data_IF_317460940536
#
_entry.id   IF_317460940536
#
_cell.length_a   1.000
_cell.length_b   1.000
_cell.length_c   1.000
_cell.angle_alpha   90.00
_cell.angle_beta   90.00
_cell.angle_gamma   90.00
#
_symmetry.space_group_name_H-M   'P 1'
#
loop_
_entity.id
_entity.type
_entity.pdbx_description
1 polymer ?
#
# COMPACT_ATOMS: atom_id res chain seq x y z
N UNK A 1 -19.79 15.74 -30.94
CA UNK A 1 -18.58 15.64 -31.22
C UNK A 1 -17.75 16.09 -30.25
N UNK A 2 -18.05 17.84 -30.20
CA UNK A 2 -17.19 18.71 -29.34
C UNK A 2 -17.24 18.10 -27.73
N UNK A 3 -18.20 17.09 -26.93
CA UNK A 3 -18.25 17.09 -25.47
C UNK A 3 -16.61 15.96 -25.13
N UNK A 4 -16.96 14.92 -26.55
CA UNK A 4 -15.58 13.58 -26.43
C UNK A 4 -14.27 14.19 -26.11
N UNK A 5 -13.95 15.50 -26.60
CA UNK A 5 -12.80 16.38 -26.95
C UNK A 5 -12.46 17.19 -25.59
N UNK A 6 -13.08 17.88 -24.93
CA UNK A 6 -12.89 18.09 -23.71
C UNK A 6 -12.83 17.05 -22.58
N UNK A 7 -13.09 16.18 -22.57
CA UNK A 7 -13.16 14.80 -21.66
C UNK A 7 -11.09 13.88 -21.75
N UNK A 8 -11.34 14.14 -22.52
CA UNK A 8 -9.54 13.84 -23.07
C UNK A 8 -8.68 14.38 -22.65
N UNK A 9 -8.49 15.87 -22.73
CA UNK A 9 -7.61 16.67 -22.26
C UNK A 9 -7.43 16.93 -20.80
N UNK A 10 -8.71 16.87 -20.21
CA UNK A 10 -8.67 16.65 -18.83
C UNK A 10 -8.39 15.52 -17.83
N UNK A 11 -8.66 14.19 -18.43
CA UNK A 11 -7.69 13.20 -18.36
C UNK A 11 -6.36 12.84 -18.39
N UNK A 12 -5.93 13.56 -19.57
CA UNK A 12 -4.28 13.54 -19.52
C UNK A 12 -3.85 14.76 -18.45
N UNK A 13 -4.22 16.02 -18.40
CA UNK A 13 -3.82 16.80 -17.41
C UNK A 13 -4.14 16.29 -16.60
N UNK A 14 -4.97 15.73 -15.73
CA UNK A 14 -5.22 14.60 -14.40
C UNK A 14 -3.94 14.00 -13.58
N UNK A 15 -3.95 12.97 -14.91
CA UNK A 15 -3.22 11.69 -14.96
C UNK A 15 -1.56 12.58 -14.94
N UNK A 16 -1.09 13.78 -15.00
CA UNK A 16 0.27 14.47 -15.06
C UNK A 16 -0.01 15.23 -13.82
N UNK A 17 -1.04 15.49 -13.02
CA UNK A 17 -0.75 16.37 -12.40
C UNK A 17 -0.58 15.52 -10.94
N UNK A 18 -1.53 14.32 -11.10
CA UNK A 18 -1.31 13.16 -10.21
C UNK A 18 0.45 12.56 -10.18
N UNK A 19 0.92 12.37 -11.41
CA UNK A 19 2.07 12.03 -11.11
C UNK A 19 3.11 13.28 -10.76
N UNK A 20 3.17 14.23 -11.26
CA UNK A 20 3.99 15.16 -10.94
C UNK A 20 3.43 15.86 -9.18
N UNK A 21 2.50 15.69 -8.88
CA UNK A 21 2.27 16.20 -7.38
C UNK A 21 3.17 15.40 -6.81
N UNK A 22 2.97 13.73 -7.04
CA UNK A 22 3.76 13.15 -6.19
C UNK A 22 4.96 12.73 -6.24
N UNK A 23 5.66 13.08 -7.36
CA UNK A 23 7.00 13.58 -7.57
C UNK A 23 7.73 14.95 -7.58
N UNK A 24 6.88 15.75 -7.37
CA UNK A 24 6.96 17.33 -6.75
C UNK A 24 7.56 16.83 -5.02
N UNK A 25 6.42 16.66 -4.33
CA UNK A 25 6.27 16.16 -3.38
C UNK A 25 7.45 15.44 -2.63
N UNK A 26 8.25 14.88 -3.48
CA UNK A 26 9.69 14.09 -2.96
C UNK A 26 10.98 14.62 -3.18
N UNK A 27 10.70 15.94 -3.48
CA UNK A 27 12.09 16.89 -4.17
C UNK A 27 12.56 17.77 -3.57
N UNK A 28 12.05 18.24 -2.03
CA UNK A 28 12.52 19.62 -1.07
C UNK A 28 12.92 18.96 -0.20
N UNK A 29 13.65 17.96 -0.02
CA UNK A 29 14.29 17.01 0.93
C UNK A 29 15.69 17.44 0.27
N UNK A 30 16.47 18.72 0.76
CA UNK A 30 17.66 19.38 0.97
C UNK A 30 18.79 17.89 1.50
N UNK A 31 19.47 17.38 0.55
CA UNK A 31 20.51 16.42 0.88
C UNK A 31 21.93 17.08 1.09
N UNK A 32 21.70 17.40 2.88
CA UNK A 32 23.14 17.93 3.09
C UNK A 32 24.06 16.50 2.80
N UNK A 33 25.16 16.54 2.13
CA UNK A 33 26.01 15.64 2.21
C UNK A 33 27.02 16.63 3.47
N UNK A 34 26.66 15.95 4.50
CA UNK A 34 27.51 16.25 5.41
C UNK A 34 28.38 15.13 6.02
N UNK A 35 29.90 15.13 5.41
CA UNK A 35 31.30 14.64 5.33
C UNK A 35 31.56 14.71 6.66
N UNK A 36 30.97 14.51 7.96
CA UNK A 36 31.39 14.41 9.64
C UNK A 36 30.70 13.25 9.92
N UNK A 37 30.59 12.22 9.34
CA UNK A 37 30.97 10.86 10.50
C UNK A 37 32.02 10.94 11.03
N UNK A 38 32.12 10.60 12.14
CA UNK A 38 32.61 10.96 13.24
C UNK A 38 33.66 9.95 13.05
N UNK A 39 35.26 10.23 12.93
CA UNK A 39 35.77 9.24 12.80
C UNK A 39 35.92 7.83 13.51
N UNK A 40 35.72 7.37 14.74
CA UNK A 40 35.42 6.66 15.04
C UNK A 40 34.81 5.41 14.92
N UNK A 41 33.71 5.58 13.66
CA UNK A 41 32.60 4.67 13.04
C UNK A 41 33.46 4.39 12.02
N UNK A 42 34.34 4.94 11.72
CA UNK A 42 35.15 4.57 9.99
C UNK A 42 36.02 3.21 10.17
N UNK A 43 36.08 3.17 11.26
CA UNK A 43 37.15 1.60 11.54
C UNK A 43 36.72 0.26 11.67
N UNK A 44 35.38 0.25 11.92
CA UNK A 44 34.39 -0.56 12.01
C UNK A 44 33.86 -1.29 10.97
N UNK A 45 33.12 -0.48 10.20
CA UNK A 45 32.38 -0.55 8.81
C UNK A 45 33.50 -1.08 7.98
N UNK A 46 33.45 -2.17 6.90
CA UNK A 46 33.90 -2.15 5.92
C UNK A 46 33.04 -1.95 5.05
N UNK A 47 33.55 -0.62 4.15
CA UNK A 47 32.99 0.13 3.13
C UNK A 47 31.17 -0.01 3.06
N UNK A 48 30.68 0.02 3.72
CA UNK A 48 28.90 -0.09 2.63
C UNK A 48 29.11 1.29 2.78
N UNK A 49 28.60 1.86 1.42
CA UNK A 49 28.61 2.94 0.92
C UNK A 49 26.62 3.28 1.54
N UNK A 50 26.40 4.04 2.72
CA UNK A 50 25.27 4.49 3.06
C UNK A 50 25.27 6.23 3.13
N UNK A 51 24.15 7.05 3.03
CA UNK A 51 24.08 8.08 2.84
C UNK A 51 23.42 8.07 4.57
N UNK A 52 23.40 9.56 5.23
CA UNK A 52 22.64 10.05 6.37
C UNK A 52 21.45 11.38 6.12
N UNK A 53 20.36 10.99 6.34
CA UNK A 53 19.41 11.92 6.02
C UNK A 53 19.21 12.65 7.30
N UNK A 54 19.03 14.07 7.74
CA UNK A 54 18.57 14.68 8.62
C UNK A 54 17.41 15.06 9.03
N UNK A 55 16.26 14.91 9.88
CA UNK A 55 14.79 15.13 9.82
C UNK A 55 14.56 15.92 10.71
N UNK A 56 13.33 17.10 10.33
CA UNK A 56 13.15 18.58 11.22
C UNK A 56 13.05 17.80 12.69
N UNK A 57 12.58 16.49 13.00
CA UNK A 57 12.01 15.81 14.40
C UNK A 57 13.39 15.21 15.15
N UNK A 58 14.65 15.97 14.88
CA UNK A 58 16.02 15.92 15.71
C UNK A 58 16.36 14.01 15.64
N UNK A 59 15.43 13.19 14.38
CA UNK A 59 16.07 11.99 14.14
C UNK A 59 16.50 11.80 12.30
N UNK A 60 17.72 10.91 12.83
CA UNK A 60 18.40 10.98 11.82
C UNK A 60 18.18 9.34 11.23
N UNK A 61 17.80 9.08 9.26
CA UNK A 61 17.74 7.45 9.18
C UNK A 61 19.17 7.68 8.15
N UNK A 62 19.63 6.44 8.32
CA UNK A 62 21.06 5.91 7.68
C UNK A 62 20.18 5.02 6.24
N UNK A 63 20.59 5.52 4.88
CA UNK A 63 20.28 4.72 3.66
C UNK A 63 21.48 4.19 2.96
N UNK A 64 21.11 2.83 3.46
CA UNK A 64 22.30 2.48 2.91
C UNK A 64 22.27 2.00 1.00
N UNK A 65 22.85 1.85 0.36
CA UNK A 65 22.86 1.84 -0.91
C UNK A 65 22.39 0.47 -1.68
N UNK A 66 21.55 0.29 -2.01
CA UNK A 66 20.74 -1.20 -2.30
C UNK A 66 22.13 -1.71 -3.13
N UNK A 67 22.13 -3.39 -3.08
CA UNK A 67 22.99 -4.00 -3.97
C UNK A 67 21.77 -4.23 -5.48
N UNK A 68 22.84 -4.76 -6.71
CA UNK A 68 22.03 -5.15 -7.61
C UNK A 68 21.46 -6.67 -7.11
N UNK A 69 20.14 -6.84 -7.60
CA UNK A 69 18.79 -7.86 -7.16
C UNK A 69 18.49 -8.28 -5.62
N UNK A 70 19.19 -7.22 -4.70
CA UNK A 70 18.89 -7.38 -3.49
C UNK A 70 17.24 -7.57 -2.76
N UNK A 71 16.62 -6.57 -3.87
CA UNK A 71 14.61 -6.98 -3.63
C UNK A 71 14.45 -8.22 -4.26
N UNK A 72 14.56 -9.38 -4.40
CA UNK A 72 14.74 -10.64 -5.13
C UNK A 72 15.37 -11.21 -3.94
N UNK A 73 16.80 -11.12 -3.36
CA UNK A 73 17.12 -11.86 -2.54
C UNK A 73 16.86 -11.91 -1.09
N UNK A 74 15.97 -10.93 -1.25
CA UNK A 74 15.30 -10.81 0.51
C UNK A 74 14.01 -11.45 0.91
N UNK A 75 13.33 -11.71 -0.62
CA UNK A 75 12.29 -12.17 -0.70
C UNK A 75 11.86 -13.16 0.22
N UNK A 76 12.63 -15.03 0.06
CA UNK A 76 12.17 -15.74 1.15
C UNK A 76 12.34 -15.38 2.31
N UNK A 77 13.28 -14.55 2.71
CA UNK A 77 13.72 -14.25 4.13
C UNK A 77 12.15 -13.46 4.43
N UNK A 78 11.82 -12.62 4.05
CA UNK A 78 10.44 -11.29 4.39
C UNK A 78 9.62 -12.40 4.31
N UNK A 79 9.54 -13.06 3.49
CA UNK A 79 7.88 -14.33 3.43
C UNK A 79 7.69 -15.31 4.89
N UNK A 80 8.90 -15.44 5.37
CA UNK A 80 9.98 -16.49 6.69
C UNK A 80 9.03 -14.80 7.31
N UNK A 81 9.83 -13.84 7.55
CA UNK A 81 8.97 -12.76 8.60
C UNK A 81 7.99 -12.39 8.46
N UNK A 82 7.41 -12.25 7.79
CA UNK A 82 5.75 -12.15 7.37
C UNK A 82 5.15 -13.10 8.08
N UNK A 83 5.14 -14.57 7.83
CA UNK A 83 4.59 -15.53 9.03
C UNK A 83 5.18 -15.74 10.21
N UNK A 84 6.34 -15.48 10.83
CA UNK A 84 6.75 -15.23 11.89
C UNK A 84 6.41 -13.76 12.69
N UNK A 85 5.85 -12.91 12.00
CA UNK A 85 5.40 -11.76 12.85
C UNK A 85 4.00 -12.08 12.95
N UNK A 86 3.48 -12.57 12.09
CA UNK A 86 2.11 -13.18 12.37
C UNK A 86 1.73 -13.72 13.36
N UNK A 87 1.88 -15.26 13.48
CA UNK A 87 2.09 -16.10 14.52
C UNK A 87 2.80 -15.87 15.76
N UNK A 88 3.53 -14.79 15.95
CA UNK A 88 4.07 -13.95 16.86
C UNK A 88 3.24 -14.14 18.08
N UNK A 89 3.65 -14.40 19.21
CA UNK A 89 2.95 -14.66 21.11
C UNK A 89 2.31 -12.73 21.13
N UNK A 90 3.18 -12.16 20.53
CA UNK A 90 2.69 -10.40 20.36
C UNK A 90 1.71 -10.13 19.70
N UNK A 91 1.58 -10.68 18.17
CA UNK A 91 0.61 -10.38 17.29
C UNK A 91 -0.53 -10.96 17.24
N UNK A 92 -0.36 -12.67 17.86
CA UNK A 92 -1.77 -13.36 17.99
C UNK A 92 -2.83 -12.92 17.80
N UNK A 93 -2.94 -11.82 19.04
CA UNK A 93 -4.30 -11.60 19.48
C UNK A 93 -4.61 -10.51 18.41
N UNK A 94 -3.65 -9.86 17.98
CA UNK A 94 -4.26 -8.66 16.79
C UNK A 94 -4.45 -9.63 15.40
N UNK A 95 -3.67 -10.32 15.08
CA UNK A 95 -4.13 -11.38 14.25
C UNK A 95 -5.44 -12.01 14.23
N UNK A 96 -5.56 -12.82 15.21
CA UNK A 96 -7.05 -13.12 15.58
C UNK A 96 -8.02 -11.93 15.65
N UNK A 97 -8.31 -10.71 16.40
CA UNK A 97 -8.98 -9.96 16.27
C UNK A 97 -9.15 -9.35 14.45
N UNK A 98 -8.29 -9.36 13.60
CA UNK A 98 -8.27 -9.19 12.34
C UNK A 98 -9.04 -10.34 11.41
N UNK A 99 -9.03 -11.27 11.94
CA UNK A 99 -9.87 -12.75 11.46
C UNK A 99 -11.15 -12.44 11.91
N UNK A 100 -11.82 -12.32 13.15
CA UNK A 100 -12.80 -12.10 13.79
C UNK A 100 -13.49 -10.84 13.18
N UNK A 101 -13.01 -9.72 12.65
CA UNK A 101 -13.29 -8.80 12.22
C UNK A 101 -14.00 -9.06 10.94
N UNK A 102 -12.91 -10.04 10.29
CA UNK A 102 -13.30 -10.32 8.89
C UNK A 102 -14.28 -11.21 8.87
N UNK A 103 -14.71 -11.84 9.84
CA UNK A 103 -15.88 -13.07 9.93
C UNK A 103 -17.33 -12.03 10.11
N UNK A 104 -16.69 -11.03 10.97
CA UNK A 104 -18.16 -10.14 11.30
C UNK A 104 -18.55 -9.59 9.77
N UNK A 105 -17.54 -8.96 9.25
CA UNK A 105 -17.91 -8.36 7.78
C UNK A 105 -18.11 -8.90 6.69
N UNK A 106 -18.47 -10.34 6.86
CA UNK A 106 -18.58 -10.99 5.88
C UNK A 106 -20.21 -11.29 5.61
N UNK A 107 -20.46 -11.39 7.18
CA UNK A 107 -22.20 -11.17 7.10
C UNK A 107 -22.95 -9.53 6.94
N UNK A 108 -22.34 -8.62 6.79
CA UNK A 108 -22.91 -7.83 6.15
C UNK A 108 -22.29 -7.36 4.44
N UNK A 109 -21.08 -7.83 4.08
CA UNK A 109 -20.43 -7.87 2.70
C UNK A 109 -21.77 -7.81 1.43
N UNK A 110 -22.66 -8.73 1.55
CA UNK A 110 -23.65 -7.98 0.59
C UNK A 110 -24.18 -6.67 0.80
N UNK A 111 -24.97 -6.36 1.82
CA UNK A 111 -25.83 -4.74 2.00
C UNK A 111 -24.87 -3.95 1.57
N UNK A 112 -23.63 -3.84 2.27
CA UNK A 112 -22.35 -3.08 2.11
C UNK A 112 -21.98 -2.93 0.40
N UNK A 113 -21.90 -3.94 -0.33
CA UNK A 113 -21.38 -3.65 -2.05
C UNK A 113 -22.59 -2.78 -2.43
N UNK A 114 -24.38 -3.40 -1.98
CA UNK A 114 -25.19 -3.09 -2.37
C UNK A 114 -24.90 -1.19 -2.34
N UNK A 115 -24.87 -0.59 -1.04
CA UNK A 115 -25.40 0.32 -1.10
C UNK A 115 -23.96 1.46 -1.35
N UNK A 116 -22.78 0.93 -2.01
CA UNK A 116 -22.12 1.66 -2.19
C UNK A 116 -22.42 1.54 -4.16
N UNK A 117 -22.39 0.56 -4.56
CA UNK A 117 -23.36 0.56 -5.97
C UNK A 117 -24.39 1.35 -5.61
N UNK A 118 -25.16 1.46 -5.38
CA UNK A 118 -26.15 2.58 -5.17
C UNK A 118 -25.88 4.18 -5.52
N UNK A 119 -24.81 4.18 -4.50
CA UNK A 119 -24.60 6.04 -4.02
C UNK A 119 -23.84 5.90 -5.42
N UNK A 120 -22.78 4.72 -5.92
CA UNK A 120 -22.36 4.88 -7.37
C UNK A 120 -23.25 5.55 -8.18
N UNK A 121 -24.05 5.04 -8.36
CA UNK A 121 -25.11 5.28 -9.26
C UNK A 121 -25.84 6.40 -9.14
N UNK A 122 -26.35 6.98 -7.65
CA UNK A 122 -26.66 8.29 -7.55
C UNK A 122 -25.37 9.08 -7.75
N UNK A 123 -24.33 9.34 -7.87
CA UNK A 123 -23.57 10.51 -8.06
C UNK A 123 -22.66 10.24 -9.69
N UNK A 124 -23.56 9.20 -10.21
CA UNK A 124 -22.64 9.02 -11.80
C UNK A 124 -21.32 8.18 -11.68
N UNK A 125 -20.95 7.78 -11.07
CA UNK A 125 -19.97 7.31 -11.01
C UNK A 125 -19.82 5.61 -11.44
N UNK A 126 -20.28 5.06 -12.43
CA UNK A 126 -20.37 3.94 -12.83
C UNK A 126 -19.47 3.53 -12.61
N UNK A 127 -19.74 1.50 -12.33
CA UNK A 127 -18.68 0.51 -12.27
C UNK A 127 -17.92 0.24 -14.16
N UNK A 128 -17.13 -0.15 -13.83
CA UNK A 128 -15.85 -0.21 -15.29
C UNK A 128 -16.11 -1.40 -15.53
N UNK A 129 -16.43 -2.87 -15.07
CA UNK A 129 -16.53 -3.86 -14.62
C UNK A 129 -18.15 -4.21 -15.83
N UNK A 130 -18.72 -3.10 -15.78
CA UNK A 130 -19.95 -3.84 -16.69
C UNK A 130 -19.43 -2.85 -18.24
N UNK A 131 -18.46 -2.68 -18.11
CA UNK A 131 -18.35 -2.19 -20.01
C UNK A 131 -16.56 -2.26 -20.12
N UNK A 132 -16.20 -3.82 -20.56
CA UNK A 132 -15.11 -4.03 -21.18
C UNK A 132 -14.02 -2.84 -21.78
N UNK A 133 -14.90 -2.16 -22.32
CA UNK A 133 -14.92 -0.65 -23.51
C UNK A 133 -14.13 0.09 -22.42
N UNK A 134 -14.10 0.31 -21.26
CA UNK A 134 -13.80 1.18 -20.25
C UNK A 134 -12.17 1.59 -20.44
N UNK A 135 -11.56 0.45 -20.45
CA UNK A 135 -10.12 0.40 -20.51
C UNK A 135 -9.23 0.53 -21.74
N UNK A 136 -8.12 1.26 -22.09
CA UNK A 136 -7.00 1.18 -22.89
C UNK A 136 -6.41 0.30 -22.74
N UNK A 137 -5.74 -0.88 -23.84
CA UNK A 137 -5.11 -2.01 -23.78
C UNK A 137 -3.92 -1.06 -24.18
N UNK A 138 -2.42 -0.99 -23.57
CA UNK A 138 -1.34 -1.02 -24.13
C UNK A 138 -0.36 -2.44 -24.25
N UNK A 139 -0.32 -2.63 -25.57
CA UNK A 139 0.14 -3.78 -26.02
C UNK A 139 1.41 -3.79 -26.35
N UNK A 140 2.67 -4.83 -26.22
CA UNK A 140 3.71 -4.62 -26.89
C UNK A 140 3.47 -5.92 -27.75
N UNK A 141 3.82 -5.97 -29.59
CA UNK A 141 4.00 -6.85 -30.27
C UNK A 141 5.34 -7.47 -30.26
N UNK A 142 5.48 -8.86 -29.76
CA UNK A 142 7.39 -9.40 -30.00
C UNK A 142 6.94 -10.43 -30.99
N UNK A 143 7.17 -10.13 -31.93
CA UNK A 143 6.70 -10.91 -33.43
C UNK A 143 5.86 -11.14 -33.99
N UNK A 144 4.93 -12.01 -34.49
CA UNK A 144 3.29 -12.68 -34.14
C UNK A 144 2.90 -12.47 -33.29
N UNK A 145 3.14 -12.11 -31.81
CA UNK A 145 2.49 -11.87 -30.92
C UNK A 145 2.07 -10.98 -29.99
N UNK A 146 0.62 -10.56 -29.93
CA UNK A 146 0.53 -9.27 -29.29
C UNK A 146 0.48 -9.41 -27.29
N UNK A 147 1.46 -9.09 -26.44
CA UNK A 147 1.53 -9.28 -25.75
C UNK A 147 0.57 -7.73 -24.65
N UNK A 148 -0.44 -8.09 -24.04
CA UNK A 148 -0.78 -7.11 -23.01
C UNK A 148 -0.10 -5.94 -22.04
N UNK A 149 -0.06 -4.90 -22.13
CA UNK A 149 1.07 -4.62 -21.03
C UNK A 149 0.57 -4.02 -20.16
N UNK A 150 -0.61 -3.57 -20.36
CA UNK A 150 -1.24 -2.51 -19.34
C UNK A 150 -2.40 -1.96 -19.08
N UNK A 151 -3.90 -1.83 -18.76
CA UNK A 151 -5.07 -1.46 -18.71
C UNK A 151 -4.91 0.14 -18.70
N UNK A 152 -5.09 0.93 -19.00
CA UNK A 152 -5.49 2.17 -18.46
C UNK A 152 -6.47 2.84 -18.83
N UNK A 153 -7.24 3.36 -17.55
CA UNK A 153 -8.18 3.66 -17.00
C UNK A 153 -8.95 4.58 -17.98
N UNK A 154 -10.07 4.59 -18.63
CA UNK A 154 -11.10 5.66 -19.11
C UNK A 154 -12.27 6.09 -18.10
N UNK A 155 -12.54 5.82 -17.06
CA UNK A 155 -13.59 6.16 -16.52
C UNK A 155 -12.59 7.11 -15.05
N UNK A 156 -13.64 7.72 -14.60
CA UNK A 156 -12.98 7.93 -13.05
C UNK A 156 -12.73 7.23 -12.17
N UNK A 157 -13.69 6.21 -11.95
CA UNK A 157 -13.83 4.62 -11.07
C UNK A 157 -13.10 4.38 -11.27
N UNK A 158 -12.35 4.25 -12.88
CA UNK A 158 -11.97 2.98 -13.41
C UNK A 158 -9.96 3.56 -12.65
N UNK A 159 -9.44 5.12 -12.44
CA UNK A 159 -8.60 5.57 -12.33
C UNK A 159 -8.35 5.13 -10.97
N UNK A 160 -9.47 5.17 -10.01
CA UNK A 160 -9.44 4.86 -8.53
C UNK A 160 -8.94 3.38 -8.07
N UNK A 161 -9.50 2.38 -9.10
CA UNK A 161 -9.38 1.77 -9.25
C UNK A 161 -7.55 1.37 -9.83
N UNK A 162 -7.24 2.06 -10.49
CA UNK A 162 -6.00 1.55 -10.93
C UNK A 162 -4.71 2.14 -10.06
N UNK A 163 -5.30 2.49 -8.92
CA UNK A 163 -4.02 3.18 -7.86
C UNK A 163 -3.76 1.66 -7.28
N UNK A 164 -4.80 1.00 -7.21
CA UNK A 164 -4.20 0.03 -6.40
C UNK A 164 -3.65 -1.43 -7.39
N UNK A 165 -3.69 -1.36 -8.53
CA UNK A 165 -2.99 -1.84 -9.61
C UNK A 165 -1.44 -1.81 -9.46
N UNK A 166 -0.36 -3.30 -9.88
CA UNK A 166 0.91 -3.13 -9.47
C UNK A 166 1.37 -1.86 -10.44
N UNK A 167 0.97 -1.71 -11.46
CA UNK A 167 1.50 -0.46 -12.26
C UNK A 167 2.08 0.91 -11.34
N UNK A 168 1.36 1.15 -10.88
CA UNK A 168 1.44 2.57 -9.85
C UNK A 168 2.67 2.32 -9.44
N UNK A 169 2.58 1.32 -8.65
CA UNK A 169 3.79 0.56 -7.70
C UNK A 169 5.10 0.91 -8.12
N UNK A 170 4.58 -0.25 -10.05
CA UNK A 170 6.46 -0.01 -10.30
C UNK A 170 6.38 1.00 -10.72
N UNK A 171 5.94 2.27 -11.25
CA UNK A 171 6.19 3.03 -12.13
C UNK A 171 6.82 4.30 -10.65
N UNK A 172 6.43 4.25 -9.92
CA UNK A 172 7.00 4.57 -8.50
C UNK A 172 8.97 4.51 -8.17
N UNK A 173 8.41 2.95 -8.12
CA UNK A 173 9.90 2.31 -8.03
C UNK A 173 10.55 2.62 -9.12
N UNK A 174 10.14 2.49 -10.27
CA UNK A 174 10.83 3.26 -11.31
C UNK A 174 11.54 4.56 -11.13
N UNK A 175 10.29 5.28 -11.16
CA UNK A 175 10.72 6.85 -10.79
C UNK A 175 11.73 7.05 -9.59
N UNK A 176 11.90 6.27 -8.74
CA UNK A 176 12.65 6.36 -7.36
C UNK A 176 13.49 6.36 -7.72
N UNK A 177 13.96 4.78 -8.51
CA UNK A 177 14.85 4.44 -9.34
C UNK A 177 15.77 5.32 -9.66
N UNK A 178 15.29 5.89 -11.31
CA UNK A 178 15.91 6.97 -12.32
C UNK A 178 16.29 7.98 -11.67
N UNK A 179 15.76 9.19 -10.70
CA UNK A 179 15.92 9.97 -9.85
C UNK A 179 17.04 9.75 -9.24
N UNK A 180 16.90 8.15 -8.06
CA UNK A 180 18.30 8.12 -7.26
C UNK A 180 19.49 7.89 -8.08
N UNK A 181 19.65 7.35 -9.07
CA UNK A 181 20.43 7.34 -9.90
C UNK A 181 20.82 8.52 -10.63
N UNK A 182 20.49 9.77 -11.20
CA UNK A 182 20.86 10.72 -11.54
C UNK A 182 21.38 11.74 -10.47
N UNK A 183 20.70 11.59 -9.48
CA UNK A 183 20.86 12.85 -8.26
C UNK A 183 21.84 11.53 -7.42
N UNK A 184 22.59 10.72 -7.74
CA UNK A 184 22.98 9.72 -6.60
C UNK A 184 22.69 9.86 -5.13
N UNK A 185 20.98 9.52 -5.01
CA UNK A 185 20.56 9.95 -3.77
C UNK A 185 20.10 8.18 -3.75
N UNK A 186 20.73 7.68 -2.15
CA UNK A 186 20.59 6.54 -1.53
C UNK A 186 19.37 6.13 -1.42
N UNK A 187 18.46 6.99 -0.42
CA UNK A 187 16.87 7.58 0.13
C UNK A 187 16.31 6.64 -1.01
N UNK A 188 16.35 7.87 -1.96
CA UNK A 188 15.65 7.75 -3.22
C UNK A 188 15.55 5.64 -4.06
N UNK A 189 16.92 5.34 -4.09
CA UNK A 189 17.38 3.85 -4.49
C UNK A 189 16.99 2.91 -3.61
N UNK A 190 16.90 3.49 -2.25
CA UNK A 190 16.31 2.70 -1.17
C UNK A 190 15.00 2.13 -1.39
N UNK A 191 14.44 3.51 -1.19
CA UNK A 191 12.65 3.44 -1.47
C UNK A 191 12.63 2.52 -2.61
N UNK A 192 12.84 2.79 -4.10
CA UNK A 192 12.92 1.60 -4.93
C UNK A 192 12.90 0.29 -5.20
N UNK A 193 14.24 -0.01 -4.33
CA UNK A 193 14.43 -1.14 -3.94
C UNK A 193 12.93 -1.60 -3.03
N UNK A 194 12.79 -1.39 -1.59
CA UNK A 194 11.88 -1.24 -1.14
C UNK A 194 10.24 -1.92 -1.66
N UNK A 195 10.19 -1.13 -2.51
CA UNK A 195 8.85 -1.22 -2.93
C UNK A 195 9.14 -2.32 -4.31
N UNK A 196 10.03 -2.66 -4.89
CA UNK A 196 9.98 -3.97 -5.85
C UNK A 196 10.29 -5.04 -4.78
N UNK A 197 10.85 -5.20 -3.54
CA UNK A 197 10.69 -6.44 -3.13
C UNK A 197 9.40 -6.37 -2.50
N UNK A 198 8.63 -6.02 -1.64
CA UNK A 198 7.29 -5.19 -1.13
C UNK A 198 6.43 -5.95 -2.58
N UNK A 199 6.32 -5.39 -3.47
CA UNK A 199 5.36 -5.78 -4.31
C UNK A 199 5.85 -7.51 -5.02
N UNK A 200 6.89 -8.06 -5.37
CA UNK A 200 7.33 -9.37 -4.86
C UNK A 200 6.61 -10.23 -3.99
N UNK A 201 7.26 -10.06 -2.34
CA UNK A 201 7.16 -10.59 -1.34
C UNK A 201 5.04 -10.55 -1.62
N UNK A 202 4.66 -9.64 -1.64
CA UNK A 202 3.43 -8.93 -1.32
C UNK A 202 2.54 -9.89 -2.54
N UNK A 203 2.96 -10.18 -3.64
CA UNK A 203 2.56 -10.71 -4.68
C UNK A 203 2.19 -12.17 -4.38
N UNK A 204 3.38 -12.73 -3.92
CA UNK A 204 3.23 -14.06 -3.29
C UNK A 204 2.36 -14.61 -2.40
N UNK A 205 2.70 -13.98 -1.51
CA UNK A 205 1.25 -13.34 -0.03
C UNK A 205 0.50 -14.00 -0.66
N UNK A 206 0.02 -12.74 -1.55
CA UNK A 206 -1.35 -12.52 -1.52
C UNK A 206 -2.21 -14.29 -2.26
N UNK A 207 -1.48 -14.37 -3.33
CA UNK A 207 -1.70 -15.12 -4.19
C UNK A 207 -1.65 -16.95 -3.72
N UNK A 208 -0.72 -16.93 -2.33
CA UNK A 208 -0.81 -18.16 -2.22
C UNK A 208 -2.34 -17.96 -1.59
N UNK A 209 -2.40 -16.71 -0.61
CA UNK A 209 -4.13 -16.79 0.74
C UNK A 209 -4.83 -16.96 -0.61
N UNK A 210 -4.77 -16.27 -1.37
CA UNK A 210 -6.07 -16.53 -2.29
C UNK A 210 -6.33 -17.67 -3.05
N UNK A 211 -5.55 -18.87 -3.21
CA UNK A 211 -5.40 -20.03 -3.39
C UNK A 211 -5.73 -20.68 -2.23
N UNK A 212 -5.58 -20.73 -1.01
CA UNK A 212 -6.06 -21.44 0.12
C UNK A 212 -7.71 -20.68 0.44
N UNK A 213 -7.97 -19.71 -0.05
CA UNK A 213 -9.42 -18.93 0.03
C UNK A 213 -10.48 -19.81 -1.23
N UNK A 214 -9.99 -19.27 -1.88
CA UNK A 214 -11.24 -19.76 -3.33
C UNK A 214 -12.27 -18.99 -3.20
N UNK A 215 -11.87 -17.32 -2.88
CA UNK A 215 -13.47 -16.40 -2.47
C UNK A 215 -13.70 -16.15 -3.91
N UNK A 216 -14.67 -15.89 -4.30
CA UNK A 216 -15.94 -15.39 -5.20
C UNK A 216 -15.68 -13.93 -5.28
N UNK A 217 -15.70 -13.42 -6.33
CA UNK A 217 -15.76 -11.65 -6.20
C UNK A 217 -16.82 -11.81 -6.43
N UNK A 218 -17.34 -10.36 -6.03
CA UNK A 218 -18.98 -9.85 -6.07
C UNK A 218 -19.72 -10.07 -7.58
N UNK A 219 -19.10 -9.27 -8.34
CA UNK A 219 -19.47 -9.43 -10.03
C UNK A 219 -19.44 -10.55 -10.52
N UNK A 220 -19.07 -11.97 -10.22
CA UNK A 220 -19.21 -13.03 -10.59
C UNK A 220 -20.70 -14.11 -9.29
N UNK A 221 -20.34 -13.48 -8.39
CA UNK A 221 -21.99 -14.11 -7.70
C UNK A 221 -22.83 -13.55 -7.54
N UNK A 222 -23.14 -12.13 -8.31
CA UNK A 222 -24.19 -11.50 -8.99
C UNK A 222 -24.26 -11.80 -10.22
N UNK A 223 -24.39 -12.76 -11.04
CA UNK A 223 -24.68 -13.34 -12.67
C UNK A 223 -26.16 -12.53 -13.07
N UNK A 224 -25.98 -12.19 -14.11
CA UNK A 224 -27.14 -12.22 -14.85
C UNK A 224 -28.61 -12.83 -14.72
N UNK A 225 -28.41 -14.19 -14.28
CA UNK A 225 -29.67 -15.21 -14.18
C UNK A 225 -30.24 -14.51 -12.72
N UNK A 226 -29.86 -14.06 -12.11
CA UNK A 226 -30.35 -13.69 -10.61
C UNK A 226 -30.43 -14.82 -10.07
N UNK A 227 -29.84 -16.17 -10.05
CA UNK A 227 -28.98 -17.07 -9.26
C UNK A 227 -28.03 -17.22 -8.47
N UNK A 228 -27.50 -15.81 -8.17
CA UNK A 228 -26.33 -15.27 -7.36
C UNK A 228 -26.36 -15.55 -6.52
N UNK A 229 -24.96 -15.52 -5.47
CA UNK A 229 -24.39 -16.72 -4.51
C UNK A 229 -24.41 -14.71 -3.23
N UNK A 230 -25.38 -14.38 -2.58
CA UNK A 230 -25.19 -13.04 -1.74
C UNK A 230 -23.70 -13.63 -0.81
N UNK A 231 -22.62 -12.32 -0.52
CA UNK A 231 -21.85 -12.87 -0.17
C UNK A 231 -20.45 -13.55 -0.75
N UNK A 232 -21.12 -14.06 -1.77
CA UNK A 232 -19.61 -15.03 -2.73
C UNK A 232 -19.62 -16.43 -1.75
N UNK A 233 -19.24 -17.12 -2.79
CA UNK A 233 -19.11 -18.63 -2.70
C UNK A 233 -17.60 -18.86 -2.09
N UNK A 234 -17.02 -19.38 -1.08
CA UNK A 234 -15.95 -19.80 -0.75
C UNK A 234 -15.34 -20.98 -1.34
N UNK A 235 -14.70 -21.15 -1.97
CA UNK A 235 -13.72 -22.67 -2.42
C UNK A 235 -12.53 -22.66 -2.39
N UNK A 236 -12.19 -23.65 -0.77
CA UNK A 236 -10.66 -23.68 -0.81
C UNK A 236 -10.29 -24.92 -1.75
N UNK A 237 -8.91 -24.55 -1.84
CA UNK A 237 -8.07 -25.36 -2.60
C UNK A 237 -8.80 -25.43 -4.31
N UNK A 238 -8.92 -24.52 -4.79
CA UNK A 238 -9.79 -24.45 -6.41
C UNK A 238 -8.75 -25.21 -6.83
N UNK A 239 -8.93 -26.46 -7.96
CA UNK A 239 -8.18 -27.05 -9.00
C UNK A 239 -7.43 -25.72 -9.90
N UNK A 240 -6.28 -25.66 -9.96
CA UNK A 240 -5.24 -24.93 -10.84
C UNK A 240 -6.00 -25.28 -12.23
N UNK A 241 -6.74 -25.42 -13.27
CA UNK A 241 -7.71 -25.49 -14.45
C UNK A 241 -8.46 -24.26 -13.87
N UNK A 242 -9.69 -25.10 -13.22
CA UNK A 242 -10.79 -23.96 -12.43
C UNK A 242 -9.67 -22.45 -12.22
N UNK A 243 -9.09 -22.21 -11.59
CA UNK A 243 -8.61 -21.08 -10.92
C UNK A 243 -8.18 -20.01 -12.28
N UNK A 244 -7.63 -20.99 -13.54
CA UNK A 244 -6.94 -20.21 -14.17
C UNK A 244 -8.04 -19.49 -15.53
N UNK A 245 -9.22 -20.91 -15.48
CA UNK A 245 -10.25 -20.35 -16.83
C UNK A 245 -11.13 -19.22 -16.22
N UNK A 246 -10.97 -19.18 -14.49
CA UNK A 246 -11.92 -17.98 -14.25
C UNK A 246 -11.25 -17.78 -12.78
N UNK A 247 -9.80 -16.84 -13.04
CA UNK A 247 -9.47 -15.98 -11.87
C UNK A 247 -10.60 -15.42 -10.90
N UNK A 248 -11.32 -15.01 -11.38
CA UNK A 248 -12.39 -13.91 -10.05
C UNK A 248 -13.67 -14.86 -9.37
N UNK A 249 -13.92 -16.13 -9.85
CA UNK A 249 -14.18 -16.81 -8.82
C UNK A 249 -13.43 -17.30 -7.69
N UNK A 250 -12.08 -16.98 -7.61
CA UNK A 250 -11.18 -17.56 -7.09
C UNK A 250 -10.41 -16.47 -5.96
N UNK A 251 -10.09 -15.75 -6.52
CA UNK A 251 -9.17 -14.67 -6.10
C UNK A 251 -9.75 -13.46 -5.30
N UNK A 252 -10.90 -13.35 -5.02
CA UNK A 252 -11.22 -12.06 -4.09
C UNK A 252 -10.55 -11.84 -2.95
N UNK A 253 -10.45 -12.88 -1.87
CA UNK A 253 -9.80 -12.70 -0.47
C UNK A 253 -8.37 -13.07 -0.61
N UNK A 254 -7.74 -12.22 0.12
CA UNK A 254 -7.98 -10.86 0.68
C UNK A 254 -7.31 -10.08 -0.89
N UNK A 255 -7.68 -8.91 -0.90
CA UNK A 255 -7.58 -7.73 -1.59
C UNK A 255 -5.86 -7.59 -1.91
N UNK A 256 -5.74 -7.77 -3.10
CA UNK A 256 -4.07 -7.63 -3.19
C UNK A 256 -4.44 -6.25 -3.66
N UNK A 257 -5.19 -5.33 -4.34
CA UNK A 257 -4.55 -3.31 -4.65
C UNK A 257 -4.92 -2.94 -3.31
N UNK A 258 -5.69 -3.24 -2.52
CA UNK A 258 -5.12 -2.52 -1.35
C UNK A 258 -4.60 -2.86 -0.23
N UNK A 259 -3.45 -4.01 -0.02
CA UNK A 259 -2.43 -4.42 0.39
C UNK A 259 -1.43 -3.88 -0.42
N UNK A 260 -1.64 -3.75 -1.71
CA UNK A 260 -0.17 -2.94 -2.39
C UNK A 260 -0.31 -1.68 -2.17
N UNK A 261 -1.33 -0.79 -1.85
CA UNK A 261 -1.68 0.62 -1.86
C UNK A 261 -1.31 0.93 -0.01
N UNK A 262 -1.85 -0.31 0.44
CA UNK A 262 -1.20 -0.14 2.53
C UNK A 262 0.73 0.15 2.36
N UNK A 263 1.07 -1.05 1.43
CA UNK A 263 2.25 -1.61 1.69
C UNK A 263 3.38 0.01 1.01
N UNK A 264 2.63 0.63 -0.09
CA UNK A 264 3.63 1.45 -0.55
C UNK A 264 3.31 3.05 0.37
N UNK A 265 2.05 3.21 0.38
CA UNK A 265 1.88 4.24 1.75
C UNK A 265 2.84 4.43 2.95
N UNK A 266 3.36 2.64 3.57
CA UNK A 266 3.97 2.81 4.72
C UNK A 266 5.31 2.74 4.18
N UNK A 267 6.05 1.91 3.24
CA UNK A 267 7.52 2.87 2.21
C UNK A 267 7.61 3.99 2.27
N UNK A 268 6.37 4.47 1.68
CA UNK A 268 7.04 6.21 1.28
C UNK A 268 7.12 6.90 2.65
N UNK A 269 6.02 6.94 3.35
CA UNK A 269 5.91 7.43 4.93
C UNK A 269 6.52 7.21 5.63
N UNK A 270 7.96 5.87 5.89
CA UNK A 270 8.99 5.40 6.39
C UNK A 270 10.20 6.42 5.83
N UNK A 271 10.44 6.12 4.53
CA UNK A 271 11.32 7.06 3.91
C UNK A 271 11.38 8.70 4.00
N UNK A 272 10.01 8.93 3.83
CA UNK A 272 9.92 10.37 3.71
C UNK A 272 9.41 11.16 5.16
N UNK A 273 9.74 11.02 6.23
CA UNK A 273 8.56 10.87 7.34
C UNK A 273 8.32 12.71 7.46
N UNK A 274 9.27 13.15 7.39
CA UNK A 274 9.12 14.99 7.24
C UNK A 274 7.91 15.53 6.33
N UNK A 275 7.94 14.93 4.94
CA UNK A 275 5.99 15.05 4.33
C UNK A 275 5.62 14.25 4.76
N UNK A 276 4.38 15.33 5.37
CA UNK A 276 3.44 15.00 6.48
C UNK A 276 2.03 14.53 5.50
N UNK A 277 2.04 14.91 4.35
CA UNK A 277 1.52 14.81 2.87
C UNK A 277 0.89 13.37 2.73
N UNK A 278 2.13 12.43 2.74
CA UNK A 278 2.05 11.38 2.24
C UNK A 278 0.93 10.20 3.04
N UNK A 279 0.76 10.41 4.58
CA UNK A 279 -0.51 9.65 4.99
C UNK A 279 -1.82 10.06 4.63
N UNK A 280 -1.80 11.24 5.02
CA UNK A 280 -3.09 11.77 4.16
C UNK A 280 -3.40 11.48 3.45
N UNK A 281 -2.80 11.72 2.27
CA UNK A 281 -2.83 11.81 0.74
C UNK A 281 -3.39 9.97 0.18
N UNK A 282 -2.12 9.15 0.76
CA UNK A 282 -2.41 8.09 0.69
C UNK A 282 -3.08 7.25 1.29
N UNK A 283 -3.86 7.34 2.32
CA UNK A 283 -5.46 6.72 3.16
C UNK A 283 -6.05 7.77 2.43
N UNK A 284 -6.17 8.70 1.86
CA UNK A 284 -7.61 9.16 1.27
C UNK A 284 -7.83 8.09 -0.20
N UNK A 285 -6.57 8.22 -0.48
CA UNK A 285 -6.87 7.23 -2.13
C UNK A 285 -7.02 5.98 -1.73
N UNK A 286 -6.58 5.13 -0.61
CA UNK A 286 -6.97 3.97 -0.38
C UNK A 286 -8.13 3.99 -0.29
N UNK A 287 -8.55 4.76 0.88
CA UNK A 287 -10.38 4.85 0.56
C UNK A 287 -11.16 4.99 -0.91
N UNK A 288 -10.74 5.70 -1.60
CA UNK A 288 -11.29 5.56 -2.63
C UNK A 288 -11.10 4.72 -3.96
N UNK A 289 -10.10 4.19 -3.53
CA UNK A 289 -9.74 2.47 -4.35
C UNK A 289 -10.79 1.56 -3.78
N UNK A 290 -10.80 1.51 -2.35
CA UNK A 290 -11.66 0.72 -1.63
C UNK A 290 -13.20 0.82 -1.92
N UNK A 291 -13.41 1.79 -2.17
CA UNK A 291 -14.76 2.47 -2.75
C UNK A 291 -14.89 1.67 -4.15
N UNK A 292 -14.08 1.87 -5.03
CA UNK A 292 -13.97 1.39 -6.23
C UNK A 292 -13.93 0.53 -6.64
N UNK A 293 -13.19 -0.64 -5.70
CA UNK A 293 -13.46 -1.91 -5.84
C UNK A 293 -14.79 -2.94 -5.41
N UNK A 294 -15.66 -2.12 -4.86
CA UNK A 294 -17.14 -2.08 -4.16
C UNK A 294 -17.75 -1.82 -4.82
N UNK A 295 -18.00 -0.45 -5.62
CA UNK A 295 -18.58 0.05 -6.23
C UNK A 295 -18.26 -0.59 -8.15
N UNK A 296 -17.18 -1.57 -8.54
CA UNK A 296 -16.74 -1.96 -9.53
C UNK A 296 -17.44 -3.70 -9.23
N UNK A 297 -17.74 -4.06 -8.00
CA UNK A 297 -17.96 -5.27 -7.10
C UNK A 297 -16.79 -6.65 -7.72
N UNK A 298 -15.45 -5.69 -7.28
CA UNK A 298 -14.02 -6.28 -7.57
C UNK A 298 -13.98 -7.48 -6.29
N UNK A 299 -13.90 -6.64 -5.06
CA UNK A 299 -13.65 -7.43 -3.66
C UNK A 299 -15.19 -6.80 -2.86
N UNK A 300 -15.13 -8.06 -1.82
CA UNK A 300 -16.12 -7.14 -0.43
C UNK A 300 -15.31 -6.35 0.47
N UNK A 301 -16.12 -6.32 1.00
CA UNK A 301 -15.70 -5.16 2.37
C UNK A 301 -14.67 -6.16 3.21
N UNK A 302 -14.97 -7.23 3.34
CA UNK A 302 -14.25 -8.01 4.47
C UNK A 302 -12.91 -8.24 4.10
N UNK A 303 -12.95 -8.14 2.74
CA UNK A 303 -11.41 -8.47 2.00
C UNK A 303 -10.10 -7.66 1.89
N UNK A 304 -10.81 -6.83 3.09
CA UNK A 304 -9.96 -5.43 3.21
C UNK A 304 -9.04 -5.46 4.63
N UNK A 305 -9.86 -6.12 5.84
CA UNK A 305 -8.79 -5.70 6.75
C UNK A 305 -7.15 -6.94 6.80
N UNK A 306 -7.66 -7.81 6.44
CA UNK A 306 -6.29 -8.72 6.20
C UNK A 306 -5.43 -8.18 5.37
N UNK A 307 -6.20 -7.73 4.01
CA UNK A 307 -5.18 -7.16 3.04
C UNK A 307 -4.37 -5.90 3.70
N UNK A 308 -4.94 -5.23 4.30
CA UNK A 308 -4.49 -4.01 4.95
C UNK A 308 -3.35 -4.37 6.04
N UNK A 309 -3.30 -5.67 6.90
CA UNK A 309 -2.35 -6.16 7.91
C UNK A 309 -1.40 -6.22 6.86
N UNK A 310 -1.34 -7.15 5.98
CA UNK A 310 -0.37 -7.68 5.19
C UNK A 310 0.25 -6.84 4.60
N UNK A 311 0.18 -5.78 3.57
CA UNK A 311 0.22 -4.54 3.37
C UNK A 311 1.62 -3.88 4.11
N UNK A 312 0.48 -3.48 5.58
CA UNK A 312 1.34 -3.20 6.57
C UNK A 312 2.65 -3.78 6.55
N UNK A 313 2.41 -5.15 7.11
CA UNK A 313 3.39 -5.74 7.74
C UNK A 313 4.55 -5.64 6.49
N UNK A 314 4.14 -6.00 5.42
CA UNK A 314 5.02 -6.00 4.20
C UNK A 314 5.99 -5.15 3.63
N UNK A 315 5.11 -3.79 3.95
CA UNK A 315 6.15 -2.66 3.98
C UNK A 315 7.29 -2.19 5.08
N UNK A 316 6.44 -2.68 6.42
CA UNK A 316 7.59 -2.47 7.69
C UNK A 316 8.70 -3.58 7.37
N UNK A 317 8.38 -4.43 7.09
CA UNK A 317 9.47 -5.25 6.81
C UNK A 317 10.73 -5.29 5.80
N UNK A 318 10.59 -4.58 4.57
CA UNK A 318 10.43 -4.15 3.66
C UNK A 318 11.46 -2.65 4.08
N UNK A 319 11.31 -1.69 4.94
CA UNK A 319 11.57 -0.70 5.77
C UNK A 319 12.59 -1.00 6.25
N UNK A 320 12.77 -2.15 7.14
CA UNK A 320 13.93 -2.58 8.14
C UNK A 320 15.11 -3.03 7.74
N UNK A 321 15.48 -3.11 6.79
CA UNK A 321 16.14 -3.53 5.66
C UNK A 321 17.45 -2.94 4.87
N UNK A 322 16.60 -1.97 4.79
CA UNK A 322 17.12 -0.22 3.78
C UNK A 322 17.33 0.62 4.45
N UNK A 323 17.23 0.80 5.68
CA UNK A 323 17.91 2.24 6.40
C UNK A 323 17.51 1.88 8.04
N UNK A 324 18.66 2.31 8.65
CA UNK A 324 18.53 1.88 10.02
C UNK A 324 18.40 3.90 10.53
N UNK A 325 17.41 3.36 11.62
CA UNK A 325 16.95 4.82 12.41
C UNK A 325 17.95 5.09 13.18
N UNK A 326 19.04 6.18 13.12
CA UNK A 326 19.79 7.04 14.17
C UNK A 326 18.93 7.71 15.15
N UNK A 327 18.97 7.19 16.08
CA UNK A 327 18.53 8.40 17.51
C UNK A 327 19.70 9.63 17.89
N UNK A 328 19.49 10.08 17.29
CA UNK A 328 20.48 11.62 18.24
C UNK A 328 20.27 11.12 19.49
N UNK A 329 21.73 10.70 20.41
CA UNK A 329 21.79 11.08 21.78
C UNK A 329 21.39 12.48 22.20
N UNK A 330 20.50 12.88 22.33
CA UNK A 330 19.90 14.25 22.23
C UNK A 330 20.02 14.23 23.93
N UNK A 331 20.80 15.46 24.52
CA UNK A 331 20.26 16.13 25.62
C UNK A 331 18.76 15.28 26.04
N UNK A 332 19.08 14.68 27.35
CA UNK A 332 17.70 14.35 27.77
C UNK A 332 16.73 16.14 27.92
N UNK A 333 15.83 16.27 27.30
CA UNK A 333 15.34 17.13 27.80
C UNK A 333 13.83 16.46 28.59
N UNK A 334 13.92 16.30 29.55
CA UNK A 334 13.09 15.23 30.23
C UNK A 334 11.63 15.81 30.11
N UNK A 335 11.26 15.95 28.97
CA UNK A 335 9.59 16.23 28.98
C UNK A 335 8.70 14.99 29.18
N UNK A 336 8.53 14.52 30.47
CA UNK A 336 7.88 13.60 30.97
C UNK A 336 6.46 14.62 31.42
N UNK A 337 5.09 13.72 30.55
CA UNK A 337 3.87 13.89 30.58
C UNK A 337 3.18 12.75 31.15
N UNK A 338 2.91 13.07 32.66
CA UNK A 338 2.05 12.37 33.01
C UNK A 338 0.35 12.40 33.05
N UNK A 339 -1.04 11.81 32.79
CA UNK A 339 -1.97 12.08 33.84
C UNK A 339 -2.23 11.14 34.82
N UNK A 340 -2.82 11.88 36.14
CA UNK A 340 -3.17 10.93 37.50
C UNK A 340 -3.87 11.02 38.22
N UNK A 341 -4.91 10.61 38.88
CA UNK A 341 -5.82 10.88 39.65
C UNK A 341 -5.56 12.08 40.30
N UNK A 342 -6.15 13.12 40.68
CA UNK A 342 -5.70 14.40 41.68
C UNK A 342 -7.69 14.14 42.49
N UNK A 343 -6.90 14.24 43.74
CA UNK A 343 -7.97 14.62 44.58
C UNK A 343 -8.03 16.49 45.01
N UNK A 344 -9.15 16.65 44.70
CA UNK A 344 -9.00 18.48 44.87
C UNK A 344 -9.74 18.91 46.52
N UNK A 345 -9.81 19.59 47.13
CA UNK A 345 -10.16 20.28 47.87
C UNK A 345 -11.61 19.92 47.78
N UNK A 346 -12.57 19.71 48.75
CA UNK A 346 -14.12 19.27 49.09
C UNK A 346 -14.66 18.40 48.18
N UNK A 347 -13.29 17.02 47.91
CA UNK A 347 -14.11 16.06 47.95
C UNK A 347 -14.18 16.03 46.36
N UNK A 348 -13.69 16.60 45.38
CA UNK A 348 -13.53 16.71 43.90
C UNK A 348 -12.57 15.75 43.38
N UNK A 349 -12.80 14.80 42.63
CA UNK A 349 -11.73 13.91 42.02
C UNK A 349 -11.73 14.14 40.81
N UNK A 350 -10.38 14.37 40.04
CA UNK A 350 -10.19 14.88 39.15
C UNK A 350 -8.87 14.29 38.52
N UNK A 351 -8.44 14.73 37.27
CA UNK A 351 -7.37 14.36 36.51
C UNK A 351 -6.49 15.48 36.99
N UNK A 352 -5.06 14.98 36.88
CA UNK A 352 -3.82 15.98 36.96
C UNK A 352 -3.00 15.75 36.13
N UNK A 353 -2.58 16.81 34.79
CA UNK A 353 -1.38 16.38 34.12
C UNK A 353 -0.19 17.33 34.42
N UNK A 354 0.51 16.78 34.50
CA UNK A 354 1.68 17.13 34.80
C UNK A 354 2.73 17.35 33.24
N UNK A 355 3.27 18.19 32.67
CA UNK A 355 4.38 18.71 31.56
C UNK A 355 5.29 19.21 32.45
N UNK A 356 6.48 18.46 32.72
CA UNK A 356 8.01 18.82 32.60
C UNK A 356 8.82 18.72 30.80
N UNK A 357 8.94 20.15 31.01
CA UNK A 357 9.99 20.72 29.96
C UNK A 357 11.30 20.73 29.78
#
# INVERSE_FOLDING_TARGET
>A
MKKAHLDYRFRKSLFLILFFVFVAFGLNAETKNDTLVNRAWRDTFKVVKAQIVDFDSGNSIMFYRPKPFQFVKNVPSDLYLLGKTAFSKKNLPKFGAILAGTALLVAVDQPILDAAQQFGRHIHLYATNADRNNTKEININIGKTTIPLMELPRTVNGVFYFIGEGWPSILLASGFYGYGLAANDYRARQTASELAEMFITLGITTQFIKRISGRESPFRAMDDTGSGHPGGVWQPFPPPRHYQDDVSRHDAFPSGHLATAMATVTILSGNYPDNKLIKPIGYSLMGLLGYSMLNNGVHWISDYPLAIAIGYTCGKIALARGSKVLQKKGVDYGASSSITPAYFREGVIGLSYRATF
#
